data_IF_644277963928
#
_entry.id   IF_644277963928
#
_cell.length_a   1.000
_cell.length_b   1.000
_cell.length_c   1.000
_cell.angle_alpha   90.00
_cell.angle_beta   90.00
_cell.angle_gamma   90.00
#
_symmetry.space_group_name_H-M   'P 1'
#
loop_
_entity.id
_entity.type
_entity.pdbx_description
1 polymer ?
#
# COMPACT_ATOMS: atom_id res chain seq x y z
N UNK A 1 15.10 26.12 -29.50
CA UNK A 1 15.04 25.84 -27.61
C UNK A 1 14.66 25.51 -27.18
N UNK A 2 13.28 25.65 -26.95
CA UNK A 2 12.19 24.56 -26.05
C UNK A 2 11.87 23.17 -27.14
N UNK A 3 12.23 22.68 -27.86
CA UNK A 3 11.60 21.43 -28.73
C UNK A 3 13.57 20.40 -27.83
N UNK A 4 14.10 21.07 -27.89
CA UNK A 4 15.75 20.41 -27.88
C UNK A 4 15.50 19.80 -26.24
N UNK A 5 14.90 21.10 -25.47
CA UNK A 5 15.03 20.86 -23.83
C UNK A 5 14.11 19.97 -23.50
N UNK A 6 13.11 19.84 -24.14
CA UNK A 6 11.70 18.97 -24.35
C UNK A 6 12.40 17.71 -24.76
N UNK A 7 12.89 17.46 -25.82
CA UNK A 7 13.96 16.24 -26.18
C UNK A 7 15.10 15.61 -25.28
N UNK A 8 15.54 16.10 -24.37
CA UNK A 8 16.67 16.52 -23.78
C UNK A 8 15.57 15.61 -22.25
N UNK A 9 14.62 16.22 -21.48
CA UNK A 9 14.01 16.00 -20.55
C UNK A 9 13.23 14.32 -20.82
N UNK A 10 13.14 14.09 -22.19
CA UNK A 10 12.43 12.52 -22.57
C UNK A 10 13.31 11.41 -22.66
N UNK A 11 14.52 11.85 -22.75
CA UNK A 11 16.28 11.16 -22.48
C UNK A 11 16.35 11.05 -21.69
N UNK A 12 16.55 11.88 -20.56
CA UNK A 12 17.38 12.35 -19.38
C UNK A 12 16.52 11.62 -18.14
N UNK A 13 16.59 11.17 -17.16
CA UNK A 13 15.98 10.96 -15.58
C UNK A 13 16.78 12.58 -14.41
N UNK A 14 15.71 12.82 -13.63
CA UNK A 14 16.37 13.96 -12.87
C UNK A 14 17.49 13.88 -12.20
N UNK A 15 18.78 12.29 -12.50
CA UNK A 15 19.49 12.40 -11.92
C UNK A 15 20.52 12.18 -13.69
N UNK A 16 19.89 12.52 -14.33
CA UNK A 16 21.26 12.49 -15.64
C UNK A 16 21.05 11.07 -16.19
N UNK A 17 21.28 10.46 -15.83
CA UNK A 17 21.07 9.01 -16.74
C UNK A 17 19.81 8.68 -17.72
N UNK A 18 19.50 8.42 -18.62
CA UNK A 18 19.34 7.57 -19.69
C UNK A 18 17.98 6.85 -19.00
N UNK A 19 16.94 6.88 -19.44
CA UNK A 19 15.39 6.08 -18.56
C UNK A 19 15.57 4.37 -19.26
N UNK A 20 15.40 3.38 -17.71
CA UNK A 20 15.68 2.49 -18.42
C UNK A 20 14.93 1.85 -19.46
N UNK A 21 15.80 0.86 -20.46
CA UNK A 21 14.92 0.25 -21.34
C UNK A 21 13.66 -0.46 -20.87
N UNK A 22 12.75 -0.97 -22.35
CA UNK A 22 11.81 -1.57 -21.86
C UNK A 22 12.08 -2.95 -21.20
N UNK A 23 13.05 -3.20 -21.82
CA UNK A 23 14.02 -4.93 -21.49
C UNK A 23 14.63 -4.70 -20.65
N UNK A 24 15.10 -3.66 -19.83
CA UNK A 24 15.25 -3.86 -18.47
C UNK A 24 14.14 -3.56 -17.23
N UNK A 25 13.09 -2.41 -17.49
CA UNK A 25 12.23 -2.48 -17.06
C UNK A 25 11.04 -3.83 -16.98
N UNK A 26 11.53 -4.46 -17.43
CA UNK A 26 10.59 -6.02 -17.56
C UNK A 26 11.08 -7.18 -17.55
N UNK A 27 12.55 -6.85 -17.28
CA UNK A 27 13.88 -7.95 -15.91
C UNK A 27 13.39 -7.52 -14.30
N UNK A 28 13.11 -5.93 -14.22
CA UNK A 28 12.86 -5.82 -12.57
C UNK A 28 11.36 -6.38 -12.17
N UNK A 29 12.13 -6.54 -11.04
CA UNK A 29 10.58 -7.11 -10.19
C UNK A 29 9.29 -5.88 -10.13
N UNK A 30 8.38 -6.71 -10.83
CA UNK A 30 6.74 -5.63 -10.73
C UNK A 30 6.30 -4.57 -9.26
N UNK A 31 6.16 -3.60 -9.13
CA UNK A 31 5.89 -2.71 -7.66
C UNK A 31 5.15 -3.71 -7.08
N UNK A 32 3.75 -4.50 -8.13
CA UNK A 32 2.42 -4.96 -7.47
C UNK A 32 3.71 -6.78 -6.85
N UNK A 33 4.36 -7.34 -7.77
CA UNK A 33 5.08 -8.69 -7.31
C UNK A 33 6.27 -8.38 -5.69
N UNK A 34 6.78 -7.35 -5.66
CA UNK A 34 7.54 -6.70 -4.70
C UNK A 34 6.49 -6.08 -3.39
N UNK A 35 5.62 -5.45 -3.21
CA UNK A 35 5.10 -5.62 -2.44
C UNK A 35 3.97 -6.60 -2.37
N UNK A 36 3.81 -7.91 -2.89
CA UNK A 36 3.32 -9.17 -2.58
C UNK A 36 4.71 -9.78 -1.58
N UNK A 37 5.74 -9.90 -2.43
CA UNK A 37 6.86 -10.69 -1.53
C UNK A 37 6.84 -10.29 0.01
N UNK A 38 7.22 -8.53 -0.17
CA UNK A 38 7.45 -7.96 1.34
C UNK A 38 6.30 -7.98 2.62
N UNK A 39 5.40 -8.13 1.87
CA UNK A 39 3.94 -8.41 2.78
C UNK A 39 3.74 -10.08 2.95
N UNK A 40 4.03 -10.75 2.70
CA UNK A 40 3.75 -12.28 3.33
C UNK A 40 4.95 -12.38 4.20
N UNK A 41 4.57 -13.21 5.23
CA UNK A 41 5.28 -13.94 5.82
C UNK A 41 6.74 -14.94 5.46
N UNK A 42 8.26 -14.66 5.88
CA UNK A 42 9.12 -15.53 5.36
C UNK A 42 8.71 -16.68 5.67
N UNK A 43 8.09 -17.62 6.46
CA UNK A 43 7.65 -19.04 6.14
C UNK A 43 6.49 -19.36 5.62
N UNK A 44 5.92 -18.29 4.95
CA UNK A 44 5.10 -18.75 3.91
C UNK A 44 5.43 -18.31 2.52
N UNK A 45 6.55 -17.94 1.98
CA UNK A 45 7.68 -18.02 0.91
C UNK A 45 8.03 -19.31 0.86
N UNK A 46 8.23 -19.46 -1.01
CA UNK A 46 8.47 -20.79 -0.93
C UNK A 46 10.26 -20.60 -1.18
N UNK A 47 11.06 -21.05 -1.63
CA UNK A 47 12.65 -20.91 -1.85
C UNK A 47 13.23 -20.28 -2.73
N UNK A 48 12.69 -19.68 -3.71
CA UNK A 48 13.13 -18.76 -4.85
C UNK A 48 12.48 -17.46 -4.41
N UNK A 49 10.92 -17.29 -3.67
CA UNK A 49 10.85 -16.10 -3.69
C UNK A 49 11.56 -15.90 -1.98
N UNK A 50 11.85 -16.54 -1.29
CA UNK A 50 13.10 -16.31 -0.36
C UNK A 50 14.34 -15.50 -0.80
N UNK A 51 15.15 -16.49 -1.60
CA UNK A 51 16.11 -15.72 -2.10
C UNK A 51 16.45 -14.54 -2.74
N UNK A 52 14.96 -14.26 -3.59
CA UNK A 52 14.72 -12.75 -3.72
C UNK A 52 14.76 -11.61 -2.72
N UNK A 53 13.75 -12.38 -2.02
CA UNK A 53 13.91 -11.30 -0.46
C UNK A 53 15.20 -11.10 -0.19
N UNK A 54 15.67 -12.10 0.30
CA UNK A 54 17.31 -11.77 0.64
C UNK A 54 18.06 -10.82 -0.30
N UNK A 55 17.94 -11.26 -1.83
CA UNK A 55 18.66 -10.50 -2.78
C UNK A 55 17.86 -8.78 -2.30
N UNK A 56 17.10 -8.91 -2.59
CA UNK A 56 16.39 -7.29 -2.09
C UNK A 56 16.69 -6.20 -0.69
N UNK A 57 16.62 -7.19 0.42
CA UNK A 57 17.39 -6.96 1.68
C UNK A 57 18.67 -6.09 1.81
N UNK A 58 19.80 -7.46 0.98
CA UNK A 58 20.78 -7.17 0.47
C UNK A 58 21.52 -5.88 0.01
N UNK A 59 20.11 -5.42 -1.02
CA UNK A 59 20.14 -4.21 -2.14
C UNK A 59 20.60 -2.73 -1.37
N UNK A 60 20.36 -2.64 -0.03
CA UNK A 60 19.58 -1.30 0.70
C UNK A 60 19.59 -1.82 2.01
N UNK A 61 20.30 -1.23 3.17
CA UNK A 61 20.31 -1.27 4.29
C UNK A 61 18.38 -1.07 4.58
N UNK A 62 18.44 0.32 4.11
CA UNK A 62 16.91 0.97 3.98
C UNK A 62 15.82 0.15 3.39
N UNK A 63 15.65 -0.85 2.58
CA UNK A 63 14.81 -2.02 1.99
C UNK A 63 14.31 -2.77 3.48
N UNK A 64 15.61 -3.21 4.08
CA UNK A 64 15.79 -4.34 5.43
C UNK A 64 15.11 -3.72 6.04
N UNK A 65 15.17 -2.29 6.70
CA UNK A 65 14.61 -1.31 7.54
C UNK A 65 12.76 -1.36 7.23
N UNK A 66 12.47 -0.79 5.89
CA UNK A 66 11.37 -1.24 5.77
C UNK A 66 10.83 -2.40 5.92
N UNK A 67 11.14 -3.46 5.59
CA UNK A 67 10.86 -4.74 5.53
C UNK A 67 10.43 -4.79 6.84
N UNK A 68 11.69 -4.65 7.88
CA UNK A 68 11.52 -5.10 9.35
C UNK A 68 9.83 -4.02 10.02
N UNK A 69 10.41 -2.92 9.65
CA UNK A 69 8.68 -2.24 10.33
C UNK A 69 7.39 -2.54 9.35
N UNK A 70 7.52 -2.82 8.48
CA UNK A 70 6.44 -3.63 7.65
C UNK A 70 6.12 -4.50 8.26
N UNK A 71 7.01 -5.82 8.31
CA UNK A 71 6.74 -7.21 9.18
C UNK A 71 6.01 -7.04 10.18
N UNK A 72 6.60 -6.29 11.16
CA UNK A 72 5.75 -5.70 12.73
C UNK A 72 4.79 -4.50 12.62
N UNK A 73 4.47 -3.87 11.50
CA UNK A 73 3.45 -3.27 11.27
C UNK A 73 2.08 -4.44 11.07
N UNK A 74 2.27 -5.27 9.69
CA UNK A 74 1.58 -6.26 9.76
C UNK A 74 1.06 -7.60 11.05
N UNK A 75 2.09 -8.08 11.67
CA UNK A 75 2.00 -8.89 12.48
C UNK A 75 1.09 -8.13 13.80
N UNK A 76 1.41 -7.09 14.19
CA UNK A 76 0.77 -6.28 15.30
C UNK A 76 -0.68 -6.05 14.85
N UNK A 77 -1.45 -5.88 13.45
CA UNK A 77 -2.13 -5.72 12.39
C UNK A 77 -3.42 -7.15 12.97
N UNK A 78 -2.28 -7.98 12.63
CA UNK A 78 -3.38 -9.80 12.41
C UNK A 78 -3.33 -9.89 13.99
N UNK A 79 -2.70 -9.70 15.18
CA UNK A 79 -2.21 -10.01 16.08
C UNK A 79 -3.32 -9.35 16.81
N UNK A 80 -3.70 -7.78 16.68
CA UNK A 80 -4.32 -6.86 16.93
C UNK A 80 -3.74 -6.44 18.52
N UNK A 81 -2.57 -6.28 18.57
CA UNK A 81 -1.51 -5.83 19.32
C UNK A 81 -1.35 -4.50 19.71
N UNK A 82 -2.52 -3.84 20.10
CA UNK A 82 -2.30 -2.12 20.40
C UNK A 82 -1.67 -1.42 20.90
N UNK A 83 -1.44 -2.43 21.85
CA UNK A 83 -0.30 -1.82 22.93
C UNK A 83 0.82 -1.31 22.32
N UNK A 84 1.30 -2.10 21.37
CA UNK A 84 2.62 -1.87 20.44
C UNK A 84 2.79 -0.82 19.47
N UNK A 85 1.12 -0.28 19.17
CA UNK A 85 1.37 1.04 17.98
C UNK A 85 2.31 2.23 18.15
N UNK A 86 1.78 2.31 19.51
CA UNK A 86 2.84 3.52 20.24
C UNK A 86 4.67 3.65 20.04
N UNK A 87 5.16 2.04 20.02
CA UNK A 87 6.54 2.19 20.32
C UNK A 87 6.86 1.59 18.76
N UNK A 88 6.14 1.38 17.84
CA UNK A 88 6.36 0.81 16.70
C UNK A 88 6.13 2.01 15.85
N UNK A 89 5.47 3.12 16.28
CA UNK A 89 5.16 4.27 15.25
C UNK A 89 6.43 5.03 16.00
N UNK A 90 6.90 4.91 16.91
CA UNK A 90 8.30 5.73 17.42
C UNK A 90 9.63 4.98 16.53
N UNK A 91 9.31 3.52 16.31
CA UNK A 91 10.56 3.26 15.80
C UNK A 91 10.65 3.82 13.89
N UNK A 92 9.41 3.75 13.25
CA UNK A 92 9.31 4.34 12.09
C UNK A 92 9.32 5.75 12.16
N UNK A 93 9.18 6.47 12.73
CA UNK A 93 10.15 7.96 12.88
C UNK A 93 11.27 7.69 12.73
N UNK A 94 11.66 7.42 13.89
CA UNK A 94 12.95 7.20 14.85
C UNK A 94 14.12 6.29 13.35
N UNK A 95 13.48 5.79 12.29
CA UNK A 95 14.01 5.29 11.04
C UNK A 95 14.72 6.04 10.04
N UNK A 96 13.98 7.62 10.05
CA UNK A 96 14.64 8.44 9.08
C UNK A 96 14.00 8.64 7.48
N UNK A 97 13.04 7.83 7.41
CA UNK A 97 12.64 7.28 6.28
C UNK A 97 11.11 8.44 5.80
N UNK A 98 11.33 9.06 4.78
CA UNK A 98 10.23 9.78 4.93
C UNK A 98 8.82 9.20 4.51
N UNK A 99 8.94 8.51 3.55
CA UNK A 99 7.53 8.14 3.54
C UNK A 99 7.01 7.22 5.27
N UNK A 100 7.69 6.50 5.87
CA UNK A 100 7.49 5.99 7.22
C UNK A 100 6.77 7.08 8.21
N UNK A 101 7.39 8.95 8.10
CA UNK A 101 7.16 9.61 8.99
C UNK A 101 5.36 9.49 8.33
N UNK A 102 5.54 10.20 7.19
CA UNK A 102 4.31 10.60 6.09
C UNK A 102 3.09 9.73 6.64
N UNK A 103 3.46 8.39 6.56
CA UNK A 103 2.50 7.26 7.16
C UNK A 103 2.27 7.13 8.33
N UNK A 104 3.31 7.51 9.33
CA UNK A 104 2.83 7.72 10.70
C UNK A 104 1.85 8.78 11.09
N UNK A 105 2.09 10.30 10.03
CA UNK A 105 1.70 11.35 10.79
C UNK A 105 -0.14 10.64 10.04
N UNK A 106 -0.50 10.02 8.97
CA UNK A 106 -1.62 9.42 8.56
C UNK A 106 -2.43 8.75 10.01
N UNK A 107 -1.32 7.77 10.53
CA UNK A 107 -1.96 7.25 12.24
C UNK A 107 -2.18 7.90 12.79
N UNK A 108 -1.24 9.16 13.38
CA UNK A 108 -1.49 10.23 14.36
C UNK A 108 -2.80 11.00 13.82
N UNK A 109 -3.46 11.41 12.78
CA UNK A 109 -4.97 12.08 12.26
C UNK A 109 -6.00 11.14 12.86
N UNK A 110 -6.00 10.26 12.46
CA UNK A 110 -6.87 8.81 12.32
C UNK A 110 -6.51 8.01 13.89
N UNK A 111 -6.00 8.23 15.00
CA UNK A 111 -5.40 7.63 16.06
C UNK A 111 -6.26 6.87 16.62
N UNK A 112 -7.37 7.50 17.42
CA UNK A 112 -8.25 6.89 17.58
C UNK A 112 -8.87 5.70 17.09
N UNK A 113 -9.42 5.92 15.57
CA UNK A 113 -10.06 4.69 14.58
C UNK A 113 -9.38 3.94 14.43
N UNK A 114 -7.50 4.12 14.16
CA UNK A 114 -6.34 3.26 14.22
C UNK A 114 -6.48 2.14 15.66
N UNK A 115 -6.62 2.71 16.88
CA UNK A 115 -6.37 2.35 17.82
C UNK A 115 -7.80 1.57 17.95
N UNK A 116 -8.91 2.15 18.13
CA UNK A 116 -10.33 1.07 17.77
C UNK A 116 -9.84 -0.02 17.17
N UNK A 117 -9.56 -0.16 16.03
CA UNK A 117 -9.31 -0.95 14.83
C UNK A 117 -8.62 -2.49 15.61
N UNK A 118 -7.09 -1.73 16.69
CA UNK A 118 -6.74 -2.59 16.95
C UNK A 118 -7.01 -3.46 18.20
N UNK A 119 -8.14 -2.55 19.35
CA UNK A 119 -8.33 -3.20 20.48
C UNK A 119 -9.94 -3.99 20.40
N UNK A 120 -10.78 -3.62 19.38
CA UNK A 120 -12.15 -4.25 18.92
C UNK A 120 -12.05 -5.08 18.24
N UNK A 121 -13.14 -6.32 18.30
CA UNK A 121 -13.46 -7.38 17.14
C UNK A 121 -14.69 -6.74 15.73
N UNK A 122 -14.74 -5.29 15.71
CA UNK A 122 -15.51 -4.83 14.90
C UNK A 122 -14.79 -4.06 13.59
N UNK A 123 -15.37 -4.34 12.89
CA UNK A 123 -14.99 -3.80 11.50
C UNK A 123 -15.78 -2.76 10.54
N UNK A 124 -15.45 -1.53 9.93
CA UNK A 124 -16.19 -1.08 8.61
C UNK A 124 -16.36 -2.41 7.53
N UNK A 125 -16.14 -3.16 7.23
CA UNK A 125 -15.65 -4.03 6.14
C UNK A 125 -17.03 -4.29 5.45
N UNK A 126 -17.67 -4.68 6.44
CA UNK A 126 -19.61 -5.07 5.64
C UNK A 126 -19.92 -3.73 5.32
N UNK A 127 -19.58 -2.71 5.81
CA UNK A 127 -20.56 -1.63 5.46
C UNK A 127 -19.66 -0.85 4.34
N UNK A 128 -18.55 -0.95 4.41
CA UNK A 128 -17.77 -0.49 2.89
C UNK A 128 -18.39 -1.51 1.73
N UNK A 129 -18.44 -2.50 2.13
CA UNK A 129 -18.88 -3.55 1.29
C UNK A 129 -19.96 -3.45 0.26
N UNK A 130 -21.12 -2.58 1.62
CA UNK A 130 -22.36 -2.82 0.71
C UNK A 130 -22.49 -1.37 0.19
N UNK A 131 -21.48 -0.35 0.83
CA UNK A 131 -21.38 0.80 -0.08
C UNK A 131 -20.54 1.05 -1.85
N UNK A 132 -20.00 0.02 -1.61
CA UNK A 132 -19.41 -0.27 -2.75
C UNK A 132 -19.69 -0.62 -3.54
N UNK A 133 -20.64 -1.74 -2.94
CA UNK A 133 -22.05 -2.29 -4.35
C UNK A 133 -22.47 -0.62 -4.77
N UNK A 134 -23.08 -0.14 -3.75
CA UNK A 134 -24.23 0.71 -4.32
C UNK A 134 -23.21 1.59 -5.04
N UNK A 135 -22.03 2.49 -5.16
CA UNK A 135 -21.11 2.85 -5.70
C UNK A 135 -21.31 2.60 -6.81
N UNK A 136 -20.57 0.88 -7.58
CA UNK A 136 -20.76 0.35 -8.35
C UNK A 136 -21.96 0.29 -9.34
N UNK A 137 -23.29 -0.07 -8.62
CA UNK A 137 -24.32 0.28 -9.48
C UNK A 137 -24.44 1.62 -9.58
N UNK A 138 -24.08 2.66 -9.18
CA UNK A 138 -23.93 4.11 -9.48
C UNK A 138 -23.76 4.15 -10.59
N UNK A 139 -22.68 3.41 -10.80
CA UNK A 139 -21.31 3.95 -11.72
C UNK A 139 -21.83 3.28 -13.03
N UNK A 140 -22.40 2.21 -12.87
CA UNK A 140 -22.77 1.21 -14.06
C UNK A 140 -23.76 2.11 -14.74
N UNK A 141 -24.87 2.84 -13.67
CA UNK A 141 -25.99 3.84 -14.48
C UNK A 141 -25.54 5.27 -14.95
N UNK A 142 -24.21 5.20 -14.86
CA UNK A 142 -23.82 6.57 -15.41
C UNK A 142 -23.41 8.03 -14.67
N UNK A 143 -24.18 7.39 -13.43
CA UNK A 143 -24.44 8.63 -11.82
C UNK A 143 -25.59 8.85 -11.79
N UNK A 144 -26.11 8.44 -12.72
CA UNK A 144 -28.10 9.34 -13.06
C UNK A 144 -29.18 8.88 -12.22
N UNK A 145 -28.53 7.51 -11.46
CA UNK A 145 -29.64 7.33 -10.71
C UNK A 145 -29.70 7.66 -9.25
N UNK A 146 -31.35 8.25 -9.35
CA UNK A 146 -31.34 9.19 -7.79
C UNK A 146 -31.68 7.81 -6.69
N UNK A 147 -32.12 8.24 -5.15
CA UNK A 147 -31.83 7.10 -4.51
C UNK A 147 -33.18 6.38 -4.53
N UNK A 148 -34.48 6.63 -5.31
CA UNK A 148 -35.45 5.72 -4.98
C UNK A 148 -35.19 4.26 -6.43
N UNK A 149 -34.18 4.67 -7.49
CA UNK A 149 -33.63 3.66 -8.19
C UNK A 149 -32.65 3.01 -8.08
N UNK A 150 -31.98 3.74 -7.09
CA UNK A 150 -30.57 2.83 -6.69
C UNK A 150 -31.46 1.76 -5.48
N UNK A 151 -32.13 2.35 -4.41
CA UNK A 151 -32.92 1.30 -3.67
C UNK A 151 -33.67 -0.01 -4.36
N UNK A 152 -34.71 0.18 -5.46
CA UNK A 152 -34.93 -0.64 -6.20
C UNK A 152 -34.08 -1.38 -6.58
N UNK A 153 -33.26 -1.31 -7.20
CA UNK A 153 -32.08 -2.54 -8.00
C UNK A 153 -31.66 -2.57 -6.74
N UNK A 154 -31.17 -2.42 -5.70
CA UNK A 154 -30.47 -2.88 -4.78
C UNK A 154 -31.22 -4.04 -4.03
N UNK A 155 -32.55 -4.24 -3.27
CA UNK A 155 -33.25 -4.43 -2.71
C UNK A 155 -33.53 -5.81 -3.49
N UNK A 156 -34.19 -5.21 -5.24
CA UNK A 156 -34.48 -6.50 -6.15
C UNK A 156 -33.48 -7.26 -6.82
N UNK A 157 -32.23 -6.95 -7.01
CA UNK A 157 -31.24 -7.90 -7.60
C UNK A 157 -30.71 -9.03 -6.48
N UNK A 158 -31.55 -10.06 -6.84
CA UNK A 158 -31.09 -11.41 -6.91
C UNK A 158 -30.29 -12.12 -8.15
#
# INVERSE_FOLDING_TARGET
MVRAYVAHLRTTTADGTPPRSRKERAKAVSPRALRWLLSRKREDLDQEEQSQLDQLLNLSPQVETIYTLLQGFLTMVRERKHQDLHSWMEQAVKSGIPEMRSFVNGIKRDYEAVHAALCLPWSQGITEGKVNKLKTLKRVMYGRAGFPLLRQRLLHAA
#
